data_IF_527615354365
#
_entry.id   IF_527615354365
#
_cell.length_a   1.000
_cell.length_b   1.000
_cell.length_c   1.000
_cell.angle_alpha   90.00
_cell.angle_beta   90.00
_cell.angle_gamma   90.00
#
_symmetry.space_group_name_H-M   'P 1'
#
loop_
_entity.id
_entity.type
_entity.pdbx_description
1 polymer ?
#
# COMPACT_ATOMS: atom_id res chain seq x y z
N UNK A 1 -40.48 -23.17 19.15
CA UNK A 1 -40.28 -21.88 19.01
C UNK A 1 -38.97 -21.51 18.55
N UNK A 2 -37.52 -21.53 19.47
CA UNK A 2 -36.58 -20.97 19.38
C UNK A 2 -35.75 -21.36 18.33
N UNK A 3 -35.70 -22.97 17.88
CA UNK A 3 -35.21 -23.35 16.31
C UNK A 3 -35.36 -22.92 15.48
N UNK A 4 -36.75 -21.84 15.38
CA UNK A 4 -37.18 -21.47 13.78
C UNK A 4 -36.86 -20.05 13.95
N UNK A 5 -36.13 -19.59 14.76
CA UNK A 5 -35.96 -18.06 14.90
C UNK A 5 -33.91 -18.25 14.77
N UNK A 6 -33.74 -19.05 15.26
CA UNK A 6 -32.27 -19.43 14.91
C UNK A 6 -31.84 -20.11 13.15
N UNK A 7 -32.68 -20.71 12.51
CA UNK A 7 -32.83 -20.68 11.37
C UNK A 7 -33.30 -20.11 10.47
N UNK A 8 -34.03 -18.98 10.78
CA UNK A 8 -34.27 -17.99 10.15
C UNK A 8 -32.79 -16.70 10.25
N UNK A 9 -32.50 -16.82 11.16
CA UNK A 9 -31.29 -16.01 11.55
C UNK A 9 -30.15 -16.06 10.17
N UNK A 10 -30.15 -17.68 10.55
CA UNK A 10 -29.09 -18.10 9.96
C UNK A 10 -28.81 -18.09 8.19
N UNK A 11 -30.05 -18.31 7.89
CA UNK A 11 -30.77 -18.15 6.46
C UNK A 11 -30.50 -16.72 6.02
N UNK A 12 -30.62 -15.42 7.13
CA UNK A 12 -30.45 -14.73 6.53
C UNK A 12 -28.83 -13.86 6.52
N UNK A 13 -27.98 -14.61 7.53
CA UNK A 13 -26.58 -14.07 7.21
C UNK A 13 -26.06 -14.89 5.69
N UNK A 14 -26.57 -16.39 5.72
CA UNK A 14 -25.89 -16.85 4.36
C UNK A 14 -26.16 -16.43 3.04
N UNK A 15 -27.81 -15.60 2.99
CA UNK A 15 -27.91 -14.79 1.93
C UNK A 15 -26.56 -13.58 1.74
N UNK A 16 -26.37 -12.69 3.01
CA UNK A 16 -25.35 -11.63 3.14
C UNK A 16 -24.42 -12.23 2.70
N UNK A 17 -24.05 -13.29 3.09
CA UNK A 17 -22.46 -14.01 2.45
C UNK A 17 -22.18 -14.07 1.03
N UNK A 18 -23.73 -14.53 0.77
CA UNK A 18 -23.39 -15.00 -0.95
C UNK A 18 -23.55 -13.69 -1.75
N UNK A 19 -24.27 -12.30 -1.03
CA UNK A 19 -24.01 -11.20 -2.01
C UNK A 19 -22.74 -10.58 -1.35
N UNK A 20 -22.07 -10.47 -0.14
CA UNK A 20 -20.71 -10.09 -0.24
C UNK A 20 -19.70 -11.01 -1.32
N UNK A 21 -19.79 -12.13 -1.21
CA UNK A 21 -18.98 -13.14 -2.36
C UNK A 21 -19.27 -12.14 -3.84
N UNK A 22 -20.53 -12.29 -4.06
CA UNK A 22 -20.84 -11.89 -5.23
C UNK A 22 -20.36 -10.52 -5.76
N UNK A 23 -20.66 -9.34 -4.63
CA UNK A 23 -20.10 -8.04 -4.75
C UNK A 23 -17.98 -8.31 -4.97
N UNK A 24 -17.62 -8.63 -4.14
CA UNK A 24 -16.01 -9.12 -4.13
C UNK A 24 -15.98 -9.56 -5.86
N UNK A 25 -16.54 -10.72 -6.37
CA UNK A 25 -16.07 -10.93 -7.49
C UNK A 25 -16.34 -9.61 -8.60
N UNK A 26 -17.43 -8.87 -8.62
CA UNK A 26 -17.55 -8.07 -9.16
C UNK A 26 -17.04 -6.66 -9.23
N UNK A 27 -15.97 -6.81 -8.01
CA UNK A 27 -15.61 -5.51 -7.73
C UNK A 27 -16.09 -4.31 -7.33
N UNK A 28 -17.06 -4.72 -7.19
CA UNK A 28 -18.27 -3.57 -6.15
C UNK A 28 -17.89 -3.58 -4.65
N UNK A 29 -16.71 -2.60 -4.48
CA UNK A 29 -16.45 -2.51 -3.05
C UNK A 29 -17.36 -1.31 -2.05
N UNK A 30 -18.27 -0.59 -2.78
CA UNK A 30 -19.32 0.04 -2.22
C UNK A 30 -20.10 -1.23 -1.14
N UNK A 31 -20.57 -1.85 -1.89
CA UNK A 31 -21.94 -2.55 -1.69
C UNK A 31 -20.97 -3.87 -0.80
N UNK A 32 -19.54 -4.40 -0.99
CA UNK A 32 -19.38 -5.03 0.09
C UNK A 32 -18.97 -4.50 1.57
N UNK A 33 -18.80 -2.79 1.46
CA UNK A 33 -18.77 -2.19 2.55
C UNK A 33 -20.30 -1.71 3.30
N UNK A 34 -21.21 -1.50 2.70
CA UNK A 34 -22.23 -1.27 2.96
C UNK A 34 -23.16 -3.08 3.64
N UNK A 35 -22.13 -4.37 3.40
CA UNK A 35 -23.21 -5.72 4.23
C UNK A 35 -22.33 -5.27 4.93
N UNK A 36 -20.92 -5.47 5.34
CA UNK A 36 -20.08 -5.47 6.18
C UNK A 36 -20.70 -4.66 7.48
N UNK A 37 -20.76 -3.56 6.87
CA UNK A 37 -21.22 -3.06 7.81
C UNK A 37 -22.72 -3.23 8.75
N UNK A 38 -23.35 -3.65 7.90
CA UNK A 38 -24.81 -4.28 8.54
C UNK A 38 -24.44 -5.41 9.70
N UNK A 39 -23.63 -6.40 8.78
CA UNK A 39 -23.14 -7.36 9.62
C UNK A 39 -22.69 -7.10 11.22
N UNK A 40 -21.67 -6.13 10.88
CA UNK A 40 -20.97 -5.71 12.23
C UNK A 40 -21.86 -5.02 13.14
N UNK A 41 -23.13 -4.88 13.19
CA UNK A 41 -24.50 -4.07 13.98
C UNK A 41 -23.83 -2.60 14.42
N UNK A 42 -24.35 -2.65 15.52
CA UNK A 42 -23.98 -1.02 16.28
C UNK A 42 -22.28 -1.03 16.66
N UNK A 43 -21.60 -0.65 15.69
CA UNK A 43 -20.34 -0.14 16.12
C UNK A 43 -20.49 0.71 17.45
N UNK A 44 -19.59 0.51 18.47
CA UNK A 44 -19.69 1.14 19.58
C UNK A 44 -18.70 1.98 19.18
N UNK A 45 -19.26 3.79 20.27
CA UNK A 45 -18.17 5.02 20.15
C UNK A 45 -16.78 3.94 20.27
N UNK A 46 -15.73 4.47 19.35
CA UNK A 46 -14.37 4.46 19.36
C UNK A 46 -14.02 4.86 20.74
N UNK A 47 -13.35 4.02 21.44
CA UNK A 47 -12.61 4.09 22.44
C UNK A 47 -11.70 5.27 22.83
N UNK A 48 -11.02 6.28 21.51
CA UNK A 48 -10.52 6.76 21.40
C UNK A 48 -11.11 8.41 20.28
N UNK A 49 -11.61 9.15 20.83
CA UNK A 49 -11.68 10.33 19.65
C UNK A 49 -10.92 10.71 19.20
N UNK A 50 -10.59 11.01 17.53
CA UNK A 50 -9.88 11.76 16.92
C UNK A 50 -9.72 13.05 17.42
N UNK A 51 -8.09 13.51 17.40
CA UNK A 51 -7.36 14.75 17.88
C UNK A 51 -6.87 15.66 16.98
N UNK A 52 -7.45 17.16 16.62
CA UNK A 52 -7.02 17.77 15.86
C UNK A 52 -5.44 18.30 16.20
N UNK A 53 -4.58 18.93 15.79
CA UNK A 53 -3.58 19.24 16.17
C UNK A 53 -3.22 19.78 17.17
N UNK A 54 -4.01 21.06 18.13
CA UNK A 54 -4.04 21.06 19.01
C UNK A 54 -4.58 20.67 20.58
N UNK A 55 -4.23 18.48 20.03
CA UNK A 55 -4.86 18.11 20.49
C UNK A 55 -6.30 17.76 21.17
N UNK A 56 -7.04 18.87 20.91
CA UNK A 56 -8.60 18.84 21.40
C UNK A 56 -9.19 17.54 20.60
N UNK A 57 -10.11 17.37 21.03
CA UNK A 57 -11.29 16.33 20.06
C UNK A 57 -11.83 16.96 19.45
N UNK A 58 -12.32 16.26 18.05
CA UNK A 58 -13.20 17.05 16.94
C UNK A 58 -14.61 15.79 16.83
N UNK A 59 -15.60 16.54 17.11
CA UNK A 59 -17.02 15.49 17.13
C UNK A 59 -17.36 15.96 15.98
N UNK A 60 -16.95 16.79 14.90
CA UNK A 60 -17.82 16.69 13.51
C UNK A 60 -17.26 15.61 12.61
N UNK A 61 -17.90 14.31 11.94
CA UNK A 61 -17.70 14.09 11.11
C UNK A 61 -16.69 14.22 10.20
N UNK A 62 -17.09 15.43 9.29
CA UNK A 62 -16.57 16.45 8.06
C UNK A 62 -14.74 16.86 8.89
N UNK A 63 -14.77 17.35 9.92
CA UNK A 63 -13.73 17.88 10.02
C UNK A 63 -12.83 16.68 10.61
N UNK A 64 -12.92 15.43 11.11
CA UNK A 64 -12.45 14.44 11.24
C UNK A 64 -12.32 13.81 9.68
N UNK A 65 -12.71 13.39 8.77
CA UNK A 65 -12.17 13.55 7.77
C UNK A 65 -11.12 14.36 6.83
N UNK A 66 -11.47 15.34 7.18
CA UNK A 66 -10.55 16.52 6.81
C UNK A 66 -9.04 16.22 7.57
N UNK A 67 -9.13 15.89 9.14
CA UNK A 67 -7.56 15.76 9.63
C UNK A 67 -7.30 14.23 9.46
N UNK A 68 -8.23 13.33 9.27
CA UNK A 68 -7.44 12.28 8.14
C UNK A 68 -6.68 12.17 6.68
N UNK A 69 -7.20 13.29 5.90
CA UNK A 69 -6.53 12.90 4.81
C UNK A 69 -5.54 14.52 4.94
N UNK A 70 -5.51 14.90 5.85
CA UNK A 70 -4.21 16.15 6.40
C UNK A 70 -2.94 15.19 7.12
N UNK A 71 -3.35 14.16 7.61
CA UNK A 71 -2.51 13.16 8.34
C UNK A 71 -1.82 11.89 7.36
N UNK A 72 -2.64 11.58 6.69
CA UNK A 72 -1.83 10.98 5.27
C UNK A 72 -1.36 11.97 4.09
N UNK A 73 -1.75 13.09 4.70
CA UNK A 73 -0.93 13.78 3.11
C UNK A 73 0.85 14.02 3.95
N UNK A 74 0.69 14.51 5.17
CA UNK A 74 1.74 14.54 6.17
C UNK A 74 2.43 13.14 6.11
N UNK A 75 2.08 12.33 6.38
CA UNK A 75 2.96 11.24 6.24
C UNK A 75 3.61 10.77 4.74
N UNK A 76 2.47 10.92 3.84
CA UNK A 76 2.92 10.34 2.36
C UNK A 76 4.24 11.54 1.73
N UNK A 77 4.14 12.24 2.40
CA UNK A 77 5.19 13.36 1.63
C UNK A 77 5.95 14.18 2.44
N UNK A 78 6.35 13.05 3.48
CA UNK A 78 7.36 12.96 4.50
C UNK A 78 8.56 12.83 3.80
N UNK A 79 9.64 13.73 3.37
CA UNK A 79 10.83 13.39 2.66
C UNK A 79 11.84 12.61 3.38
N UNK A 80 12.29 11.44 2.79
CA UNK A 80 13.53 10.41 4.08
C UNK A 80 14.54 11.80 4.54
N UNK A 81 14.83 10.84 5.47
CA UNK A 81 15.69 11.75 6.43
C UNK A 81 17.07 12.03 5.75
N UNK A 82 17.74 13.15 5.54
CA UNK A 82 18.56 13.30 4.36
C UNK A 82 19.92 12.79 4.75
N UNK A 83 20.27 11.87 5.95
CA UNK A 83 21.20 11.04 6.13
C UNK A 83 21.50 9.71 5.96
N UNK A 84 20.50 9.48 4.55
CA UNK A 84 21.08 8.09 4.17
C UNK A 84 21.96 8.68 2.31
N UNK A 85 22.72 9.42 2.21
CA UNK A 85 23.39 9.87 1.10
C UNK A 85 24.88 9.14 1.21
N UNK A 86 25.48 8.39 2.21
CA UNK A 86 26.52 7.70 2.54
C UNK A 86 26.82 6.38 2.18
N UNK A 87 25.49 5.66 1.78
CA UNK A 87 25.84 4.28 1.12
C UNK A 87 25.42 4.27 -0.34
N UNK A 88 24.86 5.02 -0.90
CA UNK A 88 24.36 4.52 -2.72
C UNK A 88 25.81 5.23 -3.48
N UNK A 89 26.54 6.01 -2.90
CA UNK A 89 28.09 6.06 -3.91
C UNK A 89 28.95 5.26 -3.82
N UNK A 90 28.90 4.41 -3.27
CA UNK A 90 29.77 2.76 -3.21
C UNK A 90 29.16 1.47 -4.07
N UNK A 91 27.67 1.34 -4.32
CA UNK A 91 27.41 0.50 -4.90
C UNK A 91 26.98 0.66 -6.49
N UNK A 92 27.47 1.57 -6.95
CA UNK A 92 26.99 2.23 -8.60
C UNK A 92 28.19 2.34 -9.31
N UNK A 93 29.46 1.59 -9.06
CA UNK A 93 30.32 2.02 -9.95
C UNK A 93 30.24 1.38 -11.05
N UNK A 94 30.51 1.39 -12.37
CA UNK A 94 30.09 1.08 -13.64
C UNK A 94 31.44 -0.31 -13.75
N UNK A 95 31.10 -1.40 -13.58
CA UNK A 95 32.30 -2.73 -13.42
C UNK A 95 32.99 -2.93 -15.19
N UNK A 96 32.39 -2.09 -16.10
CA UNK A 96 32.49 -2.23 -17.66
C UNK A 96 33.51 -1.49 -18.20
N UNK A 97 34.65 -0.93 -17.94
CA UNK A 97 35.50 -0.10 -18.76
C UNK A 97 36.95 -0.93 -18.23
N UNK A 98 37.06 -1.56 -18.17
CA UNK A 98 38.79 -2.44 -18.01
C UNK A 98 38.81 -3.33 -19.08
N UNK A 99 38.01 -3.86 -20.25
CA UNK A 99 38.42 -4.36 -20.97
C UNK A 99 38.92 -4.14 -22.83
N UNK A 100 38.99 -3.01 -22.90
CA UNK A 100 39.24 -2.33 -24.45
C UNK A 100 40.59 -1.49 -24.22
N UNK A 101 41.60 -1.71 -23.95
CA UNK A 101 43.06 -1.75 -24.23
C UNK A 101 44.44 -2.60 -24.55
N UNK A 102 43.86 -4.44 -23.94
CA UNK A 102 44.66 -5.53 -24.60
C UNK A 102 44.25 -5.55 -26.22
N UNK A 103 43.31 -5.29 -26.94
CA UNK A 103 43.15 -5.56 -28.40
C UNK A 103 43.97 -4.99 -29.20
N UNK A 104 44.58 -3.93 -28.79
CA UNK A 104 45.35 -3.02 -30.08
C UNK A 104 46.87 -3.05 -29.87
N UNK A 105 47.22 -4.18 -30.18
CA UNK A 105 48.50 -4.00 -30.26
C UNK A 105 49.34 -5.77 -30.91
N UNK A 106 48.32 -6.57 -31.22
CA UNK A 106 49.06 -7.91 -31.53
C UNK A 106 48.43 -7.87 -33.41
N UNK A 107 47.75 -6.63 -34.20
CA UNK A 107 47.79 -6.59 -35.80
C UNK A 107 49.18 -6.03 -36.88
N UNK A 108 49.96 -5.43 -35.80
CA UNK A 108 51.34 -5.28 -36.36
C UNK A 108 52.74 -6.02 -36.76
N UNK A 109 52.32 -6.95 -35.91
CA UNK A 109 53.71 -7.91 -36.15
C UNK A 109 53.94 -9.02 -36.90
N UNK A 110 52.67 -9.35 -37.70
CA UNK A 110 52.49 -10.41 -38.65
C UNK A 110 52.40 -10.20 -39.70
N UNK A 111 52.64 -8.31 -40.26
CA UNK A 111 52.42 -8.27 -41.47
C UNK A 111 53.71 -7.31 -42.03
N UNK A 112 55.03 -7.43 -40.68
CA UNK A 112 56.36 -7.09 -40.94
C UNK A 112 56.95 -8.14 -41.33
N UNK A 113 56.24 -9.55 -41.16
CA UNK A 113 57.38 -10.69 -41.34
C UNK A 113 57.13 -11.72 -42.58
N UNK A 114 56.12 -10.77 -43.98
CA UNK A 114 56.04 -11.54 -44.77
C UNK A 114 56.74 -10.55 -45.83
N UNK A 115 58.29 -10.58 -45.95
CA UNK A 115 58.97 -10.07 -46.78
C UNK A 115 60.04 -10.84 -46.55
#
# INVERSE_FOLDING_TARGET
MKKRIRDDKQKYVEKLATMEGKAACDGNMKQLYDATKKLAGKSSKPERPVKDKESSPITEIQKQRNRWVEYFEELLNRPTPLNSHTHTFLLMSPINERRNQDGHRTNQEQESSRT
#
